data_IF_741468382790
#
_entry.id   IF_741468382790
#
_cell.length_a   1.000
_cell.length_b   1.000
_cell.length_c   1.000
_cell.angle_alpha   90.00
_cell.angle_beta   90.00
_cell.angle_gamma   90.00
#
_symmetry.space_group_name_H-M   'P 1'
#
loop_
_entity.id
_entity.type
_entity.pdbx_description
1 polymer ?
#
# COMPACT_ATOMS: atom_id res chain seq x y z
N UNK A 1 -9.59 30.64 3.25
CA UNK A 1 -10.15 28.46 2.69
C UNK A 1 -8.96 28.21 2.90
N UNK A 2 -8.94 27.05 4.08
CA UNK A 2 -7.99 26.17 4.53
C UNK A 2 -7.95 25.16 3.94
N UNK A 3 -6.96 24.67 2.99
CA UNK A 3 -6.91 23.67 2.07
C UNK A 3 -6.77 22.59 3.31
N UNK A 4 -7.48 21.82 3.91
CA UNK A 4 -7.11 20.76 5.04
C UNK A 4 -7.08 19.46 3.70
N UNK A 5 -5.59 19.61 3.75
CA UNK A 5 -5.02 18.57 2.81
C UNK A 5 -5.13 17.52 3.70
N UNK A 6 -5.43 16.10 4.09
CA UNK A 6 -5.84 14.87 4.44
C UNK A 6 -5.12 14.38 4.01
N UNK A 7 -3.67 14.17 4.16
CA UNK A 7 -3.12 13.02 4.21
C UNK A 7 -3.43 12.01 4.71
N UNK A 8 -3.27 10.84 3.63
CA UNK A 8 -3.46 9.46 3.96
C UNK A 8 -2.19 8.88 4.15
N UNK A 9 -2.01 8.51 5.65
CA UNK A 9 -1.47 7.89 5.67
C UNK A 9 -1.94 6.27 6.19
N UNK A 10 -0.78 5.26 5.78
CA UNK A 10 -0.65 3.35 5.54
C UNK A 10 0.81 3.34 6.00
N UNK A 11 0.45 2.08 7.32
CA UNK A 11 1.09 1.39 7.95
C UNK A 11 1.00 0.12 7.66
N UNK A 12 2.69 -0.37 6.63
CA UNK A 12 3.26 -1.78 6.84
C UNK A 12 3.89 -2.11 8.01
N UNK A 13 3.07 -3.35 8.13
CA UNK A 13 3.43 -4.19 9.58
C UNK A 13 4.76 -5.52 9.04
N UNK A 14 5.36 -4.99 7.70
CA UNK A 14 6.06 -5.81 7.38
C UNK A 14 7.50 -5.70 6.07
N UNK A 15 7.86 -6.38 5.77
CA UNK A 15 8.60 -5.88 4.44
C UNK A 15 7.80 -6.04 3.40
N UNK A 16 8.31 -5.04 2.63
CA UNK A 16 7.64 -4.88 1.29
C UNK A 16 8.31 -5.26 0.07
N UNK A 17 7.63 -5.80 -1.11
CA UNK A 17 8.55 -6.29 -2.43
C UNK A 17 9.35 -4.77 -2.75
N UNK A 18 10.24 -5.04 -3.47
CA UNK A 18 11.57 -3.83 -3.80
C UNK A 18 10.66 -3.21 -4.83
N UNK A 19 9.49 -3.68 -5.73
CA UNK A 19 9.10 -2.94 -6.51
C UNK A 19 8.10 -1.99 -6.13
N UNK A 20 7.17 -2.80 -4.93
CA UNK A 20 6.38 -1.66 -4.30
C UNK A 20 6.64 -0.54 -3.65
N UNK A 21 7.87 -0.78 -3.20
CA UNK A 21 8.51 0.23 -2.42
C UNK A 21 8.85 1.42 -3.57
N UNK A 22 9.24 0.79 -4.41
CA UNK A 22 9.72 1.75 -5.73
C UNK A 22 8.97 2.52 -6.20
N UNK A 23 7.28 2.07 -6.31
CA UNK A 23 6.28 2.77 -6.63
C UNK A 23 5.86 3.68 -5.61
N UNK A 24 5.94 3.05 -4.17
CA UNK A 24 5.24 4.35 -3.57
C UNK A 24 6.21 5.43 -2.87
N UNK A 25 7.72 5.55 -3.40
CA UNK A 25 8.53 6.37 -3.46
C UNK A 25 8.32 7.09 -4.37
N UNK A 26 7.50 6.95 -5.19
CA UNK A 26 7.21 7.71 -6.69
C UNK A 26 6.22 8.58 -6.52
N UNK A 27 5.03 8.05 -5.84
CA UNK A 27 4.09 8.71 -5.67
C UNK A 27 3.69 9.66 -4.46
N UNK A 28 4.90 9.57 -3.19
CA UNK A 28 4.15 10.14 -1.96
C UNK A 28 5.77 9.71 -1.28
N UNK A 29 5.65 9.98 0.14
CA UNK A 29 7.02 9.50 1.42
C UNK A 29 6.68 8.51 1.44
N UNK A 30 7.60 7.55 1.74
CA UNK A 30 7.59 5.79 2.29
C UNK A 30 8.67 6.54 3.23
N UNK A 31 8.40 6.07 4.19
CA UNK A 31 9.72 5.94 5.30
C UNK A 31 9.48 4.56 6.14
N UNK A 32 10.95 4.57 6.47
CA UNK A 32 11.40 3.12 6.87
C UNK A 32 11.44 3.09 8.49
N UNK A 33 11.08 2.82 9.19
CA UNK A 33 11.52 2.67 10.76
C UNK A 33 11.08 1.02 11.35
N UNK A 34 12.68 0.38 11.33
CA UNK A 34 12.77 -0.93 11.84
C UNK A 34 12.02 -1.79 10.79
N UNK A 35 11.26 -3.00 11.16
CA UNK A 35 10.29 -3.41 10.33
C UNK A 35 8.82 -2.86 9.73
N UNK A 36 9.01 -1.53 10.15
CA UNK A 36 7.71 -0.68 10.01
C UNK A 36 7.81 0.51 8.75
N UNK A 37 6.84 -0.31 7.74
CA UNK A 37 7.22 1.05 6.45
C UNK A 37 5.82 2.12 6.50
N UNK A 38 5.81 3.26 7.07
CA UNK A 38 5.29 4.64 6.78
C UNK A 38 5.05 4.80 5.45
N UNK A 39 3.91 4.79 5.13
CA UNK A 39 3.57 5.51 3.20
C UNK A 39 2.28 6.37 3.58
N UNK A 40 2.99 7.47 2.78
CA UNK A 40 2.03 8.82 2.97
C UNK A 40 1.56 9.46 2.09
N UNK A 41 0.41 9.32 0.96
CA UNK A 41 -0.06 9.97 -0.33
C UNK A 41 -0.52 11.59 0.17
N UNK A 42 0.65 12.49 -0.39
CA UNK A 42 -0.45 13.97 -0.54
C UNK A 42 -1.70 13.92 -0.90
N UNK A 43 -1.89 13.37 -1.96
CA UNK A 43 -3.21 13.64 -3.04
C UNK A 43 -3.72 12.20 -3.55
N UNK A 44 -4.61 11.65 -3.45
CA UNK A 44 -5.39 10.33 -3.50
C UNK A 44 -6.07 9.64 -2.32
N UNK A 45 -5.90 8.30 -2.59
CA UNK A 45 -6.73 7.83 -1.93
C UNK A 45 -6.13 6.20 -1.42
N UNK A 46 -6.23 6.02 -0.30
CA UNK A 46 -5.98 4.80 0.13
C UNK A 46 -6.96 3.95 0.64
N UNK A 47 -7.46 3.00 0.27
CA UNK A 47 -8.76 1.96 1.22
C UNK A 47 -8.44 0.74 1.19
N UNK A 48 -8.58 -0.22 2.43
CA UNK A 48 -8.84 -1.64 2.91
C UNK A 48 -9.86 -2.52 2.58
N UNK A 49 -10.02 -3.52 2.10
CA UNK A 49 -10.73 -4.05 2.19
C UNK A 49 -10.88 -5.78 2.54
N UNK A 50 -11.14 -6.54 3.48
CA UNK A 50 -11.00 -8.15 3.54
C UNK A 50 -11.49 -8.47 2.45
N UNK A 51 -10.57 -9.19 1.58
CA UNK A 51 -10.83 -10.56 0.65
C UNK A 51 -10.84 -11.63 0.76
N UNK A 52 -10.42 -12.33 2.30
CA UNK A 52 -10.25 -13.44 2.25
C UNK A 52 -9.75 -13.28 3.45
N UNK A 53 -10.46 -14.69 4.63
CA UNK A 53 -10.25 -15.45 5.62
C UNK A 53 -10.60 -16.28 5.77
N UNK A 54 -9.34 -17.08 6.33
CA UNK A 54 -9.34 -18.74 6.75
C UNK A 54 -9.07 -18.95 8.38
N UNK A 55 -9.13 -20.42 8.53
CA UNK A 55 -9.05 -20.41 10.41
C UNK A 55 -7.45 -19.86 11.21
N UNK A 56 -6.66 -19.88 9.70
CA UNK A 56 -5.26 -19.41 10.08
C UNK A 56 -4.44 -18.68 9.51
N UNK A 57 -5.43 -17.56 8.85
CA UNK A 57 -4.99 -16.62 8.08
C UNK A 57 -6.08 -15.60 7.27
N UNK A 58 -5.67 -14.22 7.36
CA UNK A 58 -6.53 -13.22 6.62
C UNK A 58 -5.65 -12.80 5.33
N UNK A 59 -6.46 -12.61 4.45
CA UNK A 59 -5.94 -11.34 3.40
C UNK A 59 -7.03 -10.16 3.48
N UNK A 60 -6.17 -9.14 3.13
CA UNK A 60 -6.59 -7.58 2.88
C UNK A 60 -5.90 -7.49 1.81
N UNK A 61 -7.12 -6.40 0.47
CA UNK A 61 -6.41 -6.37 -0.55
C UNK A 61 -6.46 -4.32 0.02
N UNK A 62 -4.83 -3.72 0.00
CA UNK A 62 -5.20 -2.37 0.13
C UNK A 62 -5.00 -1.68 -1.23
N UNK A 63 -5.71 -0.63 -1.59
CA UNK A 63 -5.78 0.24 -3.06
C UNK A 63 -5.30 1.35 -2.76
N UNK A 64 -4.57 1.83 -3.71
CA UNK A 64 -3.61 2.62 -3.56
C UNK A 64 -3.44 3.54 -4.98
N UNK A 65 -4.44 4.84 -4.73
CA UNK A 65 -5.08 5.39 -6.08
C UNK A 65 -4.22 6.90 -5.74
N UNK A 66 -3.12 7.08 -5.99
CA UNK A 66 -2.56 8.61 -5.61
C UNK A 66 -3.13 9.44 -7.39
N UNK A 67 -3.39 11.00 -6.80
CA UNK A 67 -4.15 11.91 -7.67
C UNK A 67 -3.04 11.68 -9.13
N UNK A 68 -2.45 11.30 -9.51
CA UNK A 68 -2.00 11.21 -11.18
C UNK A 68 -2.88 9.98 -12.33
N UNK A 69 -3.56 9.53 -10.85
CA UNK A 69 -4.26 7.78 -11.91
C UNK A 69 -3.65 7.08 -12.05
N UNK A 70 -2.64 6.52 -11.49
CA UNK A 70 -2.06 4.93 -11.35
C UNK A 70 -2.90 4.65 -9.99
N UNK A 71 -2.77 3.33 -9.81
CA UNK A 71 -3.39 2.40 -9.38
C UNK A 71 -2.78 1.20 -9.17
N UNK A 72 -2.37 0.86 -7.65
CA UNK A 72 -1.66 -0.14 -7.00
C UNK A 72 -2.78 -1.11 -5.90
N UNK A 73 -2.52 -2.37 -5.89
CA UNK A 73 -3.53 -2.81 -5.31
C UNK A 73 -2.60 -4.48 -4.76
N UNK A 74 -2.81 -4.20 -3.35
CA UNK A 74 -1.31 -4.92 -2.71
C UNK A 74 -2.58 -5.95 -2.06
N UNK A 75 -2.12 -7.20 -1.71
CA UNK A 75 -2.91 -8.19 -0.68
C UNK A 75 -1.42 -8.51 -0.38
N UNK A 76 -2.31 -8.19 1.16
CA UNK A 76 -1.77 -7.94 2.55
C UNK A 76 -2.34 -9.78 3.05
N UNK A 77 -1.29 -10.38 3.50
CA UNK A 77 -1.63 -11.82 4.11
C UNK A 77 -0.99 -11.88 5.40
N UNK A 78 -1.83 -12.29 6.66
CA UNK A 78 -1.35 -12.59 7.63
C UNK A 78 -1.24 -13.74 8.04
N UNK A 79 -0.36 -14.48 8.49
CA UNK A 79 -0.48 -15.57 8.84
C UNK A 79 -0.12 -15.26 10.46
N UNK A 80 -1.48 -16.14 11.01
CA UNK A 80 -1.50 -16.17 12.54
C UNK A 80 -0.95 -17.17 13.34
N UNK A 81 -0.49 -18.52 12.50
CA UNK A 81 0.55 -19.45 12.94
C UNK A 81 1.76 -19.30 12.91
N UNK A 82 2.52 -18.43 12.42
CA UNK A 82 4.25 -18.28 11.93
C UNK A 82 4.31 -16.82 12.48
N UNK A 83 2.81 -15.93 12.51
CA UNK A 83 2.63 -14.66 12.56
C UNK A 83 3.58 -13.44 11.95
N UNK A 84 3.06 -14.03 10.68
CA UNK A 84 4.19 -13.16 9.68
C UNK A 84 2.99 -12.21 8.82
N UNK A 85 3.55 -11.26 8.31
CA UNK A 85 3.21 -10.34 7.10
C UNK A 85 3.69 -10.54 6.06
N UNK A 86 3.19 -10.79 4.92
CA UNK A 86 3.44 -10.71 3.78
C UNK A 86 2.20 -9.97 2.73
N UNK A 87 3.42 -9.15 1.70
CA UNK A 87 3.01 -8.29 0.78
C UNK A 87 2.96 -8.73 -0.83
N UNK A 88 2.38 -8.75 -1.70
CA UNK A 88 2.13 -9.16 -2.90
C UNK A 88 1.50 -8.36 -3.87
N UNK A 89 2.16 -7.73 -5.03
CA UNK A 89 1.03 -7.30 -6.17
C UNK A 89 -0.28 -8.13 -6.45
N UNK A 90 -1.03 -7.42 -6.03
CA UNK A 90 -2.48 -8.10 -6.94
C UNK A 90 -2.53 -7.55 -8.52
N UNK A 91 -1.99 -6.37 -8.62
CA UNK A 91 -2.86 -5.13 -9.68
C UNK A 91 -1.85 -4.44 -9.70
N UNK A 92 -1.14 -4.02 -11.11
CA UNK A 92 -0.91 -2.16 -11.09
C UNK A 92 -1.50 -1.87 -12.50
N UNK A 93 -1.80 -0.33 -12.36
CA UNK A 93 -2.07 0.17 -13.43
C UNK A 93 -1.25 1.20 -13.09
N UNK A 94 -0.43 1.91 -13.94
CA UNK A 94 0.48 3.21 -14.49
C UNK A 94 -0.05 4.05 -15.19
N UNK A 95 0.12 4.98 -15.26
CA UNK A 95 -0.54 6.49 -16.03
C UNK A 95 0.35 6.55 -17.11
N UNK A 96 -0.04 6.95 -18.40
CA UNK A 96 1.08 7.31 -19.03
C UNK A 96 2.15 7.72 -19.10
N UNK A 97 1.99 8.90 -18.06
CA UNK A 97 3.38 9.77 -17.39
C UNK A 97 4.28 8.91 -16.66
N UNK A 98 4.01 7.73 -15.86
CA UNK A 98 4.61 7.11 -15.21
C UNK A 98 4.83 5.21 -15.97
N UNK A 99 4.45 5.31 -16.87
CA UNK A 99 4.68 4.37 -18.27
C UNK A 99 5.97 4.20 -19.30
N UNK A 100 6.12 5.80 -19.06
CA UNK A 100 6.51 6.77 -20.17
C UNK A 100 8.66 6.26 -19.28
#
# INVERSE_FOLDING_TARGET
MQKVIRSKTYIFEGELPEEVATLLEKWGNLVKKGEIVAYTVESGEIRIRKVAEGPTYTVKRIYIEPGCGCLLELDERRDFEENIVAYSIYRKRLCAQHQA
#
